data_IF_902816157199
#
_entry.id   IF_902816157199
#
_cell.length_a   1.000
_cell.length_b   1.000
_cell.length_c   1.000
_cell.angle_alpha   90.00
_cell.angle_beta   90.00
_cell.angle_gamma   90.00
#
_symmetry.space_group_name_H-M   'P 1'
#
loop_
_entity.id
_entity.type
_entity.pdbx_description
1 polymer ?
#
# COMPACT_ATOMS: atom_id res chain seq x y z
N UNK A 1 9.65 -4.47 -0.18
CA UNK A 1 10.89 -3.77 0.96
C UNK A 1 11.04 -4.38 1.85
N UNK A 2 11.95 -3.78 2.75
CA UNK A 2 12.66 -4.13 4.19
C UNK A 2 12.26 -2.74 4.89
N UNK A 3 11.66 -2.98 6.04
CA UNK A 3 11.57 -2.02 6.93
C UNK A 3 12.83 -2.33 8.09
N UNK A 4 12.61 -1.39 8.73
CA UNK A 4 13.73 -1.16 9.87
C UNK A 4 12.79 -2.15 11.29
N UNK A 5 11.92 -2.23 11.46
CA UNK A 5 11.15 -3.40 12.42
C UNK A 5 9.61 -3.46 11.60
N UNK A 6 9.06 -4.68 12.31
CA UNK A 6 8.18 -5.68 12.22
C UNK A 6 7.45 -5.47 13.61
N UNK A 7 6.23 -5.14 14.09
CA UNK A 7 5.79 -5.24 14.96
C UNK A 7 4.15 -5.81 14.95
N UNK A 8 3.60 -6.40 15.89
CA UNK A 8 2.39 -7.16 15.62
C UNK A 8 1.97 -7.61 17.33
N UNK A 9 0.93 -7.88 17.60
CA UNK A 9 0.53 -7.90 19.31
C UNK A 9 1.53 -8.98 19.96
N UNK A 10 2.08 -10.07 19.38
CA UNK A 10 3.28 -10.42 19.93
C UNK A 10 4.36 -10.29 20.39
N UNK A 11 4.59 -8.63 19.61
CA UNK A 11 6.53 -8.01 19.67
C UNK A 11 6.48 -7.31 18.31
N UNK A 12 7.81 -7.05 18.79
CA UNK A 12 8.74 -6.11 17.53
C UNK A 12 9.72 -6.92 17.38
N UNK A 13 9.94 -7.06 15.93
CA UNK A 13 11.43 -7.60 15.25
C UNK A 13 11.58 -6.50 14.77
N UNK A 14 13.27 -6.16 15.32
CA UNK A 14 14.01 -5.15 14.66
C UNK A 14 14.69 -6.18 13.90
N UNK A 15 14.69 -5.54 12.54
CA UNK A 15 15.34 -6.50 11.60
C UNK A 15 16.45 -5.89 10.73
N UNK A 16 16.67 -4.66 10.84
CA UNK A 16 17.53 -3.86 10.12
C UNK A 16 18.01 -3.15 11.62
N UNK A 17 19.25 -2.50 11.87
CA UNK A 17 19.59 -1.67 13.20
C UNK A 17 19.41 -0.15 12.45
N UNK A 18 19.12 0.88 13.48
CA UNK A 18 18.41 2.44 13.34
C UNK A 18 19.76 3.28 12.24
N UNK A 19 21.21 2.61 12.65
CA UNK A 19 22.21 2.96 11.65
C UNK A 19 22.38 2.33 10.03
N UNK A 20 21.32 2.14 9.94
CA UNK A 20 21.43 1.55 8.25
C UNK A 20 20.46 1.78 7.78
N UNK A 21 20.28 1.44 6.60
CA UNK A 21 19.70 2.30 5.36
C UNK A 21 18.74 0.59 5.37
N UNK A 22 17.28 1.11 5.26
CA UNK A 22 16.33 -0.08 4.95
C UNK A 22 15.31 0.54 3.35
N UNK A 23 14.97 -0.26 2.94
CA UNK A 23 14.01 -0.51 1.74
C UNK A 23 12.68 0.16 1.79
N UNK A 24 11.70 0.58 2.70
CA UNK A 24 10.79 0.87 2.65
C UNK A 24 9.35 1.32 2.38
N UNK A 25 9.99 2.54 1.65
CA UNK A 25 9.15 3.94 1.03
C UNK A 25 9.16 3.62 -0.30
N UNK A 26 9.88 3.05 -1.37
CA UNK A 26 10.32 2.63 -2.13
C UNK A 26 10.51 4.27 -3.20
N UNK A 27 11.46 5.53 -2.32
CA UNK A 27 12.36 6.49 -3.31
C UNK A 27 13.49 6.58 -3.35
N UNK A 28 13.75 5.37 -3.04
CA UNK A 28 15.64 5.45 -3.78
C UNK A 28 16.30 5.46 -1.66
N UNK A 29 17.88 6.04 -2.22
CA UNK A 29 18.54 5.86 -1.14
C UNK A 29 19.80 7.04 -1.08
N UNK A 30 19.22 7.75 -1.67
CA UNK A 30 20.05 9.11 -1.53
C UNK A 30 19.76 9.87 -0.43
N UNK A 31 20.54 11.40 -0.03
CA UNK A 31 20.19 11.97 1.11
C UNK A 31 18.38 13.18 0.17
N UNK A 32 17.54 13.45 1.66
CA UNK A 32 16.35 13.46 1.03
C UNK A 32 15.95 12.35 0.69
N UNK A 33 15.76 11.14 0.46
CA UNK A 33 14.88 10.08 0.31
C UNK A 33 14.56 9.61 2.01
N UNK A 34 13.00 9.47 1.77
CA UNK A 34 12.53 8.61 3.01
C UNK A 34 13.02 7.57 3.46
N UNK A 35 13.53 6.43 2.48
CA UNK A 35 14.52 5.79 2.71
C UNK A 35 15.62 6.16 3.69
N UNK A 36 16.16 6.85 2.96
CA UNK A 36 17.77 7.39 4.04
C UNK A 36 17.31 7.83 5.36
N UNK A 37 16.35 8.78 5.51
CA UNK A 37 16.10 9.86 6.54
C UNK A 37 14.78 9.66 7.16
N UNK A 38 14.39 8.10 7.28
CA UNK A 38 13.34 7.62 8.05
C UNK A 38 13.26 6.05 8.60
N UNK A 39 13.00 5.91 9.91
CA UNK A 39 13.53 4.63 10.37
C UNK A 39 11.98 3.76 10.04
N UNK A 40 11.62 2.89 9.28
CA UNK A 40 10.76 2.35 8.82
C UNK A 40 10.07 1.31 9.76
N UNK A 41 8.59 1.40 9.24
CA UNK A 41 8.00 0.14 10.93
C UNK A 41 6.42 -0.26 9.96
N UNK A 42 6.97 -1.71 10.11
CA UNK A 42 5.81 -2.27 8.81
C UNK A 42 4.55 -2.77 10.10
N UNK A 43 3.47 -2.85 10.46
CA UNK A 43 2.32 -3.28 10.90
C UNK A 43 2.11 -4.78 10.18
N UNK A 44 2.50 -5.69 10.91
CA UNK A 44 2.36 -7.22 10.48
C UNK A 44 0.96 -8.10 10.04
N UNK A 45 0.53 -8.63 9.09
CA UNK A 45 -1.05 -9.25 9.15
C UNK A 45 -2.33 -8.34 8.71
N UNK A 46 -1.35 -7.17 8.05
CA UNK A 46 -2.30 -5.96 7.66
C UNK A 46 -3.74 -6.47 6.55
N UNK A 47 -3.09 -7.56 6.01
CA UNK A 47 -4.30 -8.16 4.64
C UNK A 47 -5.02 -9.47 5.67
N UNK A 48 -4.35 -10.09 6.64
CA UNK A 48 -5.00 -11.25 7.06
C UNK A 48 -5.57 -11.34 8.41
N UNK A 49 -5.47 -10.82 9.05
CA UNK A 49 -5.88 -10.84 10.40
C UNK A 49 -7.96 -9.69 10.52
N UNK A 50 -8.39 -10.60 11.38
CA UNK A 50 -9.77 -9.41 11.57
C UNK A 50 -9.50 -7.80 12.51
N UNK A 51 -10.34 -6.94 12.42
CA UNK A 51 -9.82 -5.65 12.65
C UNK A 51 -9.46 -5.20 13.78
N UNK A 52 -9.72 -6.29 15.10
CA UNK A 52 -9.83 -6.66 16.40
C UNK A 52 -8.37 -6.49 16.23
N UNK A 53 -7.41 -7.79 16.03
CA UNK A 53 -5.94 -8.20 16.12
C UNK A 53 -5.22 -7.09 15.18
N UNK A 54 -5.80 -6.84 13.72
CA UNK A 54 -5.04 -5.56 13.56
C UNK A 54 -4.79 -4.56 14.13
N UNK A 55 -5.66 -4.08 15.37
CA UNK A 55 -5.50 -3.01 15.88
C UNK A 55 -4.71 -3.00 16.76
N UNK A 56 -4.62 -4.69 17.78
CA UNK A 56 -3.47 -4.80 18.60
C UNK A 56 -2.02 -4.51 17.29
N UNK A 57 -1.89 -5.20 16.63
CA UNK A 57 -0.96 -4.40 15.90
C UNK A 57 -0.12 -3.23 16.09
N UNK A 58 -1.47 -2.67 14.96
CA UNK A 58 -0.98 -1.38 14.90
C UNK A 58 -0.68 -0.45 16.62
N UNK A 59 -1.68 -0.76 17.05
CA UNK A 59 -0.78 -0.24 18.72
C UNK A 59 0.39 -0.52 18.81
N UNK A 60 0.79 -1.82 18.98
CA UNK A 60 2.09 -2.24 19.33
C UNK A 60 3.27 -1.32 18.46
N UNK A 61 2.67 -1.51 17.36
CA UNK A 61 3.81 -0.21 16.26
C UNK A 61 3.50 0.90 16.57
N UNK A 62 2.69 1.69 17.22
CA UNK A 62 2.43 3.13 17.12
C UNK A 62 3.13 3.35 18.85
N UNK A 63 3.23 2.01 20.15
CA UNK A 63 3.59 1.92 21.27
C UNK A 63 5.22 2.24 21.03
N UNK A 64 5.64 1.47 19.81
CA UNK A 64 7.28 0.99 19.18
C UNK A 64 7.71 2.71 18.89
N UNK A 65 6.89 3.10 18.46
CA UNK A 65 7.33 4.40 17.11
C UNK A 65 7.35 5.93 18.39
N UNK A 66 6.41 5.43 19.84
CA UNK A 66 6.64 6.48 20.70
C UNK A 66 8.10 6.05 21.90
N UNK A 67 8.61 4.82 21.82
CA UNK A 67 10.07 4.58 22.10
C UNK A 67 10.98 5.18 21.65
N UNK A 68 10.99 5.10 20.37
CA UNK A 68 11.92 5.39 19.13
C UNK A 68 12.14 7.13 19.11
N UNK A 69 10.90 7.64 19.38
CA UNK A 69 11.28 8.83 19.24
C UNK A 69 11.58 9.45 20.90
N UNK A 70 10.99 9.32 21.54
CA UNK A 70 11.65 9.29 23.11
C UNK A 70 13.15 8.77 23.19
N UNK A 71 13.51 7.98 22.50
CA UNK A 71 15.15 7.42 22.45
C UNK A 71 15.90 8.53 21.80
N UNK A 72 14.97 8.90 20.52
CA UNK A 72 15.95 10.68 19.88
C UNK A 72 15.67 11.62 20.17
N UNK A 73 14.80 12.15 21.27
CA UNK A 73 14.55 12.90 21.64
C UNK A 73 13.51 14.12 21.23
N UNK A 74 13.03 13.24 20.08
CA UNK A 74 12.29 13.92 19.23
C UNK A 74 10.56 13.81 19.57
N UNK A 75 10.01 15.00 18.70
CA UNK A 75 8.50 15.05 19.31
C UNK A 75 7.27 14.12 18.03
N UNK A 76 6.56 13.84 18.77
CA UNK A 76 5.58 13.25 17.84
C UNK A 76 4.79 14.55 17.22
N UNK A 77 5.26 14.54 15.85
CA UNK A 77 4.63 15.34 15.06
C UNK A 77 4.49 15.69 13.52
N UNK A 78 3.91 16.24 12.54
CA UNK A 78 3.62 15.88 11.10
C UNK A 78 4.53 15.56 10.59
N UNK A 79 6.35 15.90 10.99
CA UNK A 79 7.17 15.79 10.48
C UNK A 79 8.02 14.59 10.86
N UNK A 80 7.57 14.16 11.87
CA UNK A 80 8.50 13.14 13.10
C UNK A 80 7.72 11.84 12.72
N UNK A 81 6.29 12.23 11.81
CA UNK A 81 5.41 10.94 11.93
C UNK A 81 5.07 10.87 10.75
N UNK A 82 5.31 10.19 9.77
CA UNK A 82 5.47 10.00 8.18
C UNK A 82 4.90 9.09 8.14
N UNK A 83 3.87 8.78 6.65
CA UNK A 83 3.24 7.88 5.91
C UNK A 83 3.98 7.17 5.14
N UNK A 84 3.92 6.13 4.36
CA UNK A 84 4.49 5.31 3.00
C UNK A 84 4.08 6.03 1.84
N UNK A 85 2.29 6.74 1.84
CA UNK A 85 1.83 7.35 0.85
C UNK A 85 2.71 9.19 0.80
N UNK A 86 3.56 9.37 1.70
CA UNK A 86 4.18 10.42 1.34
C UNK A 86 4.78 10.73 0.61
N UNK A 87 6.09 9.17 0.73
CA UNK A 87 7.00 9.23 -0.56
C UNK A 87 6.51 8.71 -1.71
N UNK A 88 6.01 7.79 -1.60
CA UNK A 88 5.94 6.96 -3.23
C UNK A 88 4.46 6.76 -3.11
N UNK A 89 3.66 6.52 -4.22
CA UNK A 89 2.55 6.32 -4.60
C UNK A 89 1.90 4.65 -4.60
N UNK A 90 1.14 5.09 -3.54
CA UNK A 90 0.93 3.45 -2.41
C UNK A 90 -0.61 3.58 -1.82
N UNK A 91 -1.16 2.58 -1.90
CA UNK A 91 -2.43 2.25 -0.83
C UNK A 91 -2.04 2.21 0.29
N UNK A 92 -0.49 1.96 1.22
CA UNK A 92 -0.25 2.08 2.30
C UNK A 92 -0.51 3.08 3.21
N UNK A 93 -0.51 3.17 4.50
CA UNK A 93 -1.21 2.56 5.30
C UNK A 93 -2.62 1.76 5.08
N UNK A 94 -3.06 1.55 4.04
CA UNK A 94 -4.59 1.56 3.55
C UNK A 94 -5.38 0.76 4.75
N UNK A 95 -5.30 -0.36 5.27
CA UNK A 95 -6.52 -1.16 6.48
C UNK A 95 -6.89 0.46 7.58
N UNK A 96 -5.17 0.73 8.16
CA UNK A 96 -5.28 2.27 8.98
C UNK A 96 -6.65 3.30 8.77
N UNK A 97 -5.86 3.54 6.98
CA UNK A 97 -6.84 4.32 6.23
C UNK A 97 -8.00 4.29 6.49
N UNK A 98 -8.65 3.18 6.07
CA UNK A 98 -9.77 2.39 6.18
C UNK A 98 -10.66 2.33 7.54
N UNK A 99 -9.96 2.19 8.72
CA UNK A 99 -10.46 2.16 10.28
C UNK A 99 -10.51 3.43 10.89
N UNK A 100 -9.53 4.59 10.70
CA UNK A 100 -9.35 5.54 11.15
C UNK A 100 -9.76 6.76 10.19
N UNK A 101 -9.28 6.98 9.06
CA UNK A 101 -9.81 7.80 8.16
C UNK A 101 -11.17 7.93 7.18
N UNK A 102 -11.48 6.38 7.43
CA UNK A 102 -12.98 6.57 6.83
C UNK A 102 -12.83 6.18 5.02
N UNK A 103 -11.78 6.26 4.78
CA UNK A 103 -11.57 6.09 3.19
C UNK A 103 -10.65 4.38 2.79
N UNK A 104 -11.04 3.91 1.92
CA UNK A 104 -10.37 2.56 1.11
C UNK A 104 -9.13 2.87 0.19
N UNK A 105 -7.87 3.15 0.28
CA UNK A 105 -7.30 3.29 -0.64
C UNK A 105 -6.89 2.94 -1.77
N UNK A 106 -6.95 1.22 -1.61
CA UNK A 106 -7.05 0.14 -2.67
C UNK A 106 -8.24 0.23 -3.49
N UNK A 107 -8.98 1.46 -2.93
CA UNK A 107 -10.29 1.20 -4.22
C UNK A 107 -10.60 2.91 -4.63
N UNK A 108 -10.12 3.67 -4.07
CA UNK A 108 -10.17 5.27 -4.20
C UNK A 108 -8.20 5.66 -3.82
N UNK A 109 -8.41 6.82 -4.50
CA UNK A 109 -6.99 8.01 -4.59
C UNK A 109 -7.02 8.37 -3.20
N UNK A 110 -5.96 8.50 -2.31
CA UNK A 110 -5.73 9.17 -1.46
C UNK A 110 -5.97 10.51 -1.37
N UNK A 111 -6.69 11.32 -0.16
CA UNK A 111 -7.16 13.12 -0.08
C UNK A 111 -5.97 13.25 0.78
N UNK A 112 -5.88 14.52 0.29
CA UNK A 112 -4.79 15.16 1.73
C UNK A 112 -5.42 15.16 3.11
N UNK A 113 -6.83 15.59 3.07
CA UNK A 113 -7.66 15.37 3.83
C UNK A 113 -8.07 14.32 4.72
N UNK A 114 -7.66 13.47 4.28
CA UNK A 114 -7.87 11.81 4.87
C UNK A 114 -6.34 11.14 5.06
N UNK A 115 -5.37 11.63 4.30
CA UNK A 115 -4.07 11.51 4.75
C UNK A 115 -3.60 12.62 6.31
N UNK A 116 -3.81 13.25 6.50
CA UNK A 116 -3.29 14.36 7.42
C UNK A 116 -4.79 13.60 8.84
N UNK A 117 -5.46 13.27 8.26
CA UNK A 117 -6.71 12.74 9.22
C UNK A 117 -6.39 11.17 10.02
N UNK A 118 -5.77 10.40 9.56
CA UNK A 118 -5.00 9.45 9.57
C UNK A 118 -3.65 9.74 10.71
N UNK A 119 -2.82 10.86 10.27
CA UNK A 119 -1.78 11.03 10.53
C UNK A 119 -1.72 11.57 12.16
N UNK A 120 -3.04 12.56 12.14
CA UNK A 120 -3.10 13.09 13.17
C UNK A 120 -3.75 12.10 14.46
N UNK A 121 -4.64 11.18 13.93
CA UNK A 121 -4.95 9.84 14.97
C UNK A 121 -3.24 9.06 14.84
N UNK A 122 -2.40 8.94 14.50
CA UNK A 122 -1.37 8.04 15.07
C UNK A 122 -0.32 9.03 16.21
N UNK A 123 -0.02 10.62 15.35
CA UNK A 123 0.41 11.11 16.25
C UNK A 123 0.00 11.52 17.88
N UNK A 124 -1.49 11.54 17.68
CA UNK A 124 -2.20 11.72 19.68
C UNK A 124 -2.09 10.20 20.10
N UNK A 125 -2.24 9.42 19.43
CA UNK A 125 -1.79 7.57 19.85
C UNK A 125 -0.22 7.41 20.42
N UNK A 126 0.84 8.15 19.84
CA UNK A 126 2.16 8.16 19.90
C UNK A 126 2.46 9.06 20.90
N UNK A 127 1.95 9.75 21.16
CA UNK A 127 1.84 11.48 22.55
C UNK A 127 1.76 10.77 23.46
N UNK A 128 0.23 9.70 23.68
CA UNK A 128 -0.24 9.30 24.88
C UNK A 128 0.85 8.35 25.65
N UNK A 129 1.48 7.39 24.51
CA UNK A 129 2.14 6.17 24.63
C UNK A 129 3.44 6.73 25.18
N UNK A 130 3.86 8.07 24.72
CA UNK A 130 5.32 8.82 25.42
C UNK A 130 4.70 9.78 26.61
N UNK A 131 3.61 9.69 27.37
CA UNK A 131 3.18 10.17 28.08
C UNK A 131 3.12 8.80 29.11
N UNK A 132 3.55 7.88 29.04
CA UNK A 132 2.96 6.32 30.00
C UNK A 132 1.63 6.24 29.61
N UNK A 133 0.31 6.77 28.82
CA UNK A 133 -0.66 6.60 28.96
C UNK A 133 -1.43 5.14 27.80
N UNK A 134 -2.30 4.43 28.21
CA UNK A 134 -2.86 3.75 27.10
C UNK A 134 -3.93 4.33 26.81
N UNK A 135 -3.91 4.67 25.16
CA UNK A 135 -4.79 5.85 24.48
C UNK A 135 -5.93 4.92 24.16
N UNK A 136 -6.57 5.42 24.06
CA UNK A 136 -8.45 4.98 23.54
C UNK A 136 -7.68 4.71 21.99
N UNK A 137 -8.14 3.43 21.38
CA UNK A 137 -8.44 3.20 20.47
C UNK A 137 -9.70 3.87 19.80
N UNK A 138 -10.32 4.38 18.46
CA UNK A 138 -11.07 5.16 18.00
C UNK A 138 -11.17 4.47 16.29
N UNK A 139 -12.17 4.01 15.94
CA UNK A 139 -12.49 3.85 14.54
C UNK A 139 -13.33 4.79 13.67
N UNK A 140 -13.53 5.12 12.78
CA UNK A 140 -14.82 5.60 12.02
C UNK A 140 -15.66 4.94 11.85
N UNK A 141 -17.04 4.61 12.95
CA UNK A 141 -17.58 3.70 12.74
C UNK A 141 -18.63 3.98 11.15
N UNK A 142 -17.94 3.07 10.33
CA UNK A 142 -18.25 3.49 9.17
C UNK A 142 -20.10 2.79 9.09
N UNK A 143 -20.59 3.88 9.28
CA UNK A 143 -22.35 3.80 8.94
C UNK A 143 -22.61 2.27 7.80
N UNK A 144 -23.52 1.52 8.75
CA UNK A 144 -23.66 0.15 7.70
C UNK A 144 -25.12 1.16 6.68
N UNK A 145 -24.51 1.45 5.65
CA UNK A 145 -25.48 2.37 5.02
C UNK A 145 -24.43 3.55 4.32
N UNK A 146 -23.60 3.32 4.00
CA UNK A 146 -22.68 3.76 2.72
C UNK A 146 -21.42 2.75 2.27
N UNK A 147 -22.10 1.65 2.30
CA UNK A 147 -21.76 0.72 1.06
C UNK A 147 -22.49 1.43 0.22
N UNK A 148 -21.82 2.27 -0.70
CA UNK A 148 -22.47 2.22 -1.76
C UNK A 148 -21.96 0.66 -2.58
N UNK A 149 -23.47 0.24 -2.34
CA UNK A 149 -23.35 -0.79 -3.15
C UNK A 149 -22.37 -0.40 -4.92
N UNK A 150 -21.49 -1.01 -4.98
CA UNK A 150 -20.88 -0.69 -6.74
C UNK A 150 -22.12 -0.06 -6.99
N UNK A 151 -22.86 0.66 -6.77
CA UNK A 151 -23.62 1.66 -7.94
C UNK A 151 -23.26 1.50 -9.03
N UNK A 152 -23.85 0.31 -9.82
CA UNK A 152 -23.45 0.46 -10.97
C UNK A 152 -23.46 1.76 -11.05
N UNK A 153 -22.03 1.64 -11.39
CA UNK A 153 -21.65 2.77 -12.35
C UNK A 153 -21.14 2.17 -13.75
N UNK A 154 -22.75 2.03 -14.02
CA UNK A 154 -22.99 2.01 -16.08
C UNK A 154 -21.95 3.79 -16.23
N UNK A 155 -20.88 3.92 -15.82
CA UNK A 155 -20.73 4.98 -17.18
C UNK A 155 -19.02 4.62 -17.12
N UNK A 156 -18.14 3.58 -17.40
CA UNK A 156 -16.87 4.01 -17.40
C UNK A 156 -16.56 2.37 -18.55
N UNK A 157 -17.23 3.23 -19.73
CA UNK A 157 -17.31 2.44 -20.98
C UNK A 157 -16.81 0.64 -20.67
N UNK A 158 -17.75 -0.24 -20.00
CA UNK A 158 -17.65 -1.18 -19.75
C UNK A 158 -16.61 -1.90 -19.07
N UNK A 159 -15.91 -0.94 -18.34
CA UNK A 159 -15.01 -1.44 -16.92
C UNK A 159 -15.25 -1.79 -16.04
N UNK A 160 -14.56 -2.99 -15.30
CA UNK A 160 -15.51 -3.31 -14.08
C UNK A 160 -14.20 -3.04 -12.70
N UNK A 161 -14.34 -3.63 -11.49
CA UNK A 161 -13.68 -3.07 -11.02
C UNK A 161 -13.17 -4.73 -9.97
N UNK A 162 -11.77 -5.25 -9.72
CA UNK A 162 -11.93 -6.48 -9.17
C UNK A 162 -11.34 -5.91 -7.69
N UNK A 163 -11.57 -7.48 -6.69
CA UNK A 163 -11.53 -7.42 -5.33
C UNK A 163 -9.84 -6.70 -4.89
N UNK A 164 -9.05 -6.27 -5.89
CA UNK A 164 -7.98 -5.58 -5.55
C UNK A 164 -7.86 -4.03 -6.03
N UNK A 165 -8.92 -3.96 -6.75
CA UNK A 165 -8.62 -2.01 -6.98
C UNK A 165 -8.39 -2.03 -8.06
N UNK A 166 -8.47 -3.11 -9.17
CA UNK A 166 -8.33 -3.01 -10.56
C UNK A 166 -9.00 -2.91 -11.42
N UNK A 167 -8.96 -2.03 -12.07
CA UNK A 167 -10.33 -1.65 -13.14
C UNK A 167 -9.42 -2.39 -14.41
N UNK A 168 -10.59 -3.42 -14.78
CA UNK A 168 -10.63 -4.11 -16.42
C UNK A 168 -11.76 -4.55 -16.91
N UNK A 169 -11.63 -4.46 -18.11
CA UNK A 169 -12.46 -4.92 -19.27
C UNK A 169 -11.87 -6.28 -20.19
N UNK A 170 -12.91 -7.04 -20.50
CA UNK A 170 -12.79 -7.78 -21.86
C UNK A 170 -12.10 -7.13 -23.01
N UNK A 171 -11.19 -7.07 -23.29
CA UNK A 171 -11.13 -6.33 -24.91
C UNK A 171 -10.00 -7.45 -25.86
N UNK A 172 -10.50 -8.17 -27.35
CA UNK A 172 -9.96 -9.07 -27.72
C UNK A 172 -9.37 -8.18 -28.75
N UNK A 173 -8.00 -8.05 -28.88
CA UNK A 173 -6.92 -7.45 -29.87
C UNK A 173 -5.85 -8.14 -29.94
N UNK A 174 -4.96 -7.66 -30.86
CA UNK A 174 -2.87 -7.49 -31.07
C UNK A 174 -2.53 -7.06 -30.36
N UNK A 175 -1.15 -6.98 -30.04
CA UNK A 175 -0.14 -5.64 -29.46
C UNK A 175 1.05 -6.59 -29.71
N UNK A 176 1.86 -5.61 -30.58
CA UNK A 176 3.12 -5.78 -30.76
C UNK A 176 4.10 -4.70 -30.92
N UNK A 177 5.10 -4.77 -29.89
CA UNK A 177 5.89 -3.75 -28.98
C UNK A 177 7.11 -3.43 -30.28
N UNK A 178 7.23 -1.94 -29.99
CA UNK A 178 8.27 -1.47 -30.85
C UNK A 178 9.84 -1.47 -29.82
N UNK A 179 9.31 -1.42 -28.93
CA UNK A 179 10.55 -2.10 -27.17
C UNK A 179 10.64 -3.12 -26.82
N UNK A 180 11.59 -3.65 -25.79
CA UNK A 180 11.41 -4.60 -25.23
C UNK A 180 10.31 -4.21 -23.52
N UNK A 181 9.39 -5.61 -23.27
CA UNK A 181 8.53 -5.25 -22.36
C UNK A 181 8.47 -6.08 -21.66
N UNK A 182 8.90 -6.24 -20.06
CA UNK A 182 8.98 -6.91 -19.54
C UNK A 182 7.47 -7.73 -18.92
N UNK A 183 6.96 -8.78 -18.52
CA UNK A 183 5.89 -9.27 -19.02
C UNK A 183 5.63 -10.25 -17.30
N UNK A 184 4.82 -9.98 -16.45
CA UNK A 184 4.65 -10.58 -15.52
C UNK A 184 3.76 -11.28 -14.84
N UNK A 185 3.84 -12.42 -14.26
CA UNK A 185 2.93 -13.22 -13.71
C UNK A 185 2.15 -12.70 -12.43
N UNK A 186 0.92 -13.60 -12.17
CA UNK A 186 0.19 -13.21 -11.03
C UNK A 186 -1.00 -12.09 -11.26
N UNK A 187 -0.22 -11.21 -11.52
CA UNK A 187 -1.56 -9.50 -11.44
C UNK A 187 -0.62 -8.35 -12.73
N UNK A 188 -1.39 -7.38 -13.20
CA UNK A 188 -1.04 -6.27 -13.45
C UNK A 188 -0.49 -5.16 -12.22
N UNK A 189 0.99 -5.82 -11.89
CA UNK A 189 1.65 -5.18 -10.76
C UNK A 189 3.14 -4.77 -11.33
N UNK A 190 3.76 -3.89 -11.21
CA UNK A 190 5.30 -3.66 -11.11
C UNK A 190 5.89 -4.79 -10.25
N UNK A 191 5.48 -4.82 -9.16
CA UNK A 191 5.95 -5.40 -7.70
C UNK A 191 6.05 -7.81 -8.33
N UNK A 192 4.68 -7.37 -9.46
CA UNK A 192 4.74 -9.26 -9.62
C UNK A 192 5.87 -9.55 -10.26
N UNK A 193 6.25 -10.83 -9.76
CA UNK A 193 7.33 -11.72 -10.59
C UNK A 193 7.30 -11.55 -11.87
N UNK A 194 8.20 -11.27 -12.85
CA UNK A 194 8.96 -11.42 -13.78
C UNK A 194 8.86 -12.59 -14.97
N UNK A 195 8.14 -12.63 -15.53
CA UNK A 195 7.68 -14.04 -16.54
C UNK A 195 8.23 -14.02 -17.70
N UNK A 196 9.01 -12.77 -17.65
CA UNK A 196 9.52 -13.03 -19.48
C UNK A 196 10.15 -11.47 -19.78
N UNK A 197 9.87 -11.38 -20.90
CA UNK A 197 10.45 -9.95 -21.78
C UNK A 197 9.53 -10.26 -23.37
N UNK A 198 8.46 -9.46 -23.36
CA UNK A 198 7.95 -9.78 -25.08
C UNK A 198 8.91 -8.81 -25.68
N UNK A 199 9.73 -8.94 -26.92
CA UNK A 199 10.52 -8.41 -27.66
C UNK A 199 9.97 -7.84 -28.93
N UNK A 200 10.68 -6.57 -29.09
CA UNK A 200 10.21 -5.91 -30.17
C UNK A 200 9.99 -6.94 -31.66
N UNK A 201 8.57 -6.57 -32.22
CA UNK A 201 8.24 -7.00 -32.92
C UNK A 201 7.24 -8.50 -33.11
N UNK A 202 7.34 -9.44 -31.43
CA UNK A 202 6.53 -10.02 -31.31
C UNK A 202 5.26 -9.73 -31.22
N UNK A 203 4.36 -10.28 -31.36
CA UNK A 203 2.73 -10.13 -31.40
C UNK A 203 2.02 -11.41 -30.54
N UNK A 204 1.25 -10.66 -29.22
CA UNK A 204 0.53 -11.44 -28.54
C UNK A 204 -1.26 -10.92 -28.96
N UNK A 205 -1.80 -11.91 -28.69
CA UNK A 205 -2.96 -11.58 -28.43
C UNK A 205 -4.28 -11.97 -27.25
N UNK A 206 -4.24 -10.58 -26.73
CA UNK A 206 -4.73 -10.31 -25.39
C UNK A 206 -6.00 -10.07 -25.53
N UNK A 207 -6.70 -10.76 -24.10
CA UNK A 207 -7.93 -10.77 -24.10
C UNK A 207 -9.21 -9.88 -22.75
N UNK A 208 -7.73 -9.30 -22.13
CA UNK A 208 -8.19 -8.27 -21.02
C UNK A 208 -7.37 -6.99 -20.83
N UNK A 209 -7.67 -5.64 -21.30
CA UNK A 209 -7.23 -4.64 -20.01
C UNK A 209 -7.07 -4.42 -18.91
N UNK A 210 -6.29 -3.91 -18.37
CA UNK A 210 -6.06 -3.34 -16.76
C UNK A 210 -6.10 -1.92 -16.95
N UNK A 211 -6.13 -1.35 -15.95
CA UNK A 211 -5.46 0.09 -15.61
C UNK A 211 -5.16 0.07 -13.78
N UNK A 212 -4.11 0.08 -13.55
CA UNK A 212 -3.19 -0.28 -12.76
C UNK A 212 -2.48 0.40 -12.42
N UNK A 213 -1.33 0.76 -10.96
CA UNK A 213 -0.18 1.82 -11.22
C UNK A 213 0.35 2.73 -12.00
N UNK A 214 -1.20 3.56 -11.87
CA UNK A 214 -1.21 4.38 -13.45
C UNK A 214 -0.45 3.78 -14.73
N UNK A 215 -0.80 2.53 -15.45
CA UNK A 215 0.06 2.06 -16.26
C UNK A 215 -1.36 1.73 -16.78
N UNK A 216 -1.31 1.33 -18.22
CA UNK A 216 -2.56 0.55 -19.03
C UNK A 216 -1.80 -1.14 -19.15
N UNK A 217 -2.55 -2.16 -18.90
CA UNK A 217 -1.94 -3.12 -18.67
C UNK A 217 -2.83 -4.41 -19.55
N UNK A 218 -1.81 -4.83 -20.29
CA UNK A 218 -2.60 -6.16 -21.33
C UNK A 218 -2.90 -7.26 -20.24
N UNK A 219 -3.20 -8.43 -20.69
CA UNK A 219 -2.95 -9.77 -20.48
C UNK A 219 -3.50 -10.95 -21.27
N UNK A 220 -2.82 -12.03 -21.55
CA UNK A 220 -3.12 -12.88 -22.30
C UNK A 220 -2.33 -14.25 -21.69
N UNK A 221 -3.49 -14.87 -21.79
CA UNK A 221 -3.01 -16.71 -21.83
C UNK A 221 -1.71 -16.79 -22.38
N UNK A 222 -0.52 -16.95 -21.46
CA UNK A 222 0.60 -17.85 -22.28
C UNK A 222 0.29 -19.71 -22.55
N UNK A 223 1.12 -20.27 -23.37
CA UNK A 223 0.91 -21.47 -23.61
C UNK A 223 1.10 -22.86 -22.58
N UNK A 224 1.56 -22.32 -21.31
CA UNK A 224 1.91 -23.27 -19.80
C UNK A 224 0.46 -22.74 -18.99
N UNK A 225 -0.67 -21.66 -20.18
CA UNK A 225 -1.97 -22.12 -19.51
C UNK A 225 -1.97 -20.58 -18.37
N UNK A 226 -1.21 -19.71 -18.21
CA UNK A 226 -0.73 -19.13 -17.08
C UNK A 226 -0.67 -18.03 -17.60
N UNK A 227 -1.90 -16.78 -17.07
CA UNK A 227 -1.92 -15.58 -17.48
C UNK A 227 -0.75 -14.41 -17.16
N UNK A 228 -0.49 -14.12 -18.17
CA UNK A 228 0.66 -13.11 -18.38
C UNK A 228 0.24 -11.48 -18.17
N UNK A 229 1.18 -10.56 -17.65
CA UNK A 229 -0.09 -9.28 -17.79
C UNK A 229 1.59 -7.98 -18.24
N UNK A 230 1.45 -7.40 -18.82
CA UNK A 230 2.65 -6.25 -19.38
C UNK A 230 1.77 -4.93 -19.74
N UNK A 231 2.68 -4.02 -19.85
CA UNK A 231 2.38 -2.38 -19.75
C UNK A 231 3.34 -1.36 -20.43
#
# INVERSE_FOLDING_TARGET
GIAHAYADRNGIWEAISEDRIAWHVSDGVQPGSGNFETYGIEVNQSMYVGDKDFLKNEQAALKFAAHKLKKWGLPANRNTVRLHNEFSYTACPHRSAKLHAGIDPTKQAWSKAAQLKLKDYFIKQIRAYMKGDTPKITTVKNKPGSASTPANRRDMNGWKINKYGTYYKTEHATFTPNTPIKTHYVGPFRSCPVSGVLQPGQTVRYDTVCKQDDHVWISYTAYNGKDVWLA
#
